data_IF_366463870335
#
_entry.id   IF_366463870335
#
_cell.length_a   1.000
_cell.length_b   1.000
_cell.length_c   1.000
_cell.angle_alpha   90.00
_cell.angle_beta   90.00
_cell.angle_gamma   90.00
#
_symmetry.space_group_name_H-M   'P 1'
#
loop_
_entity.id
_entity.type
_entity.pdbx_description
1 polymer ?
#
# COMPACT_ATOMS: atom_id res chain seq x y z
N UNK A 1 13.68 -39.70 -14.14
CA UNK A 1 13.49 -39.48 -15.86
C UNK A 1 12.17 -39.23 -15.81
N UNK A 2 11.20 -39.18 -15.19
CA UNK A 2 9.54 -38.64 -16.14
C UNK A 2 9.58 -37.09 -15.78
N UNK A 3 10.36 -36.61 -15.04
CA UNK A 3 10.45 -34.84 -14.87
C UNK A 3 11.20 -34.64 -15.90
N UNK A 4 12.70 -35.03 -15.99
CA UNK A 4 13.64 -34.68 -17.15
C UNK A 4 12.96 -34.74 -18.34
N UNK A 5 11.88 -35.78 -18.63
CA UNK A 5 10.65 -36.05 -20.14
C UNK A 5 10.10 -34.68 -20.36
N UNK A 6 9.46 -34.68 -19.22
CA UNK A 6 8.19 -33.49 -19.02
C UNK A 6 9.17 -32.14 -19.52
N UNK A 7 10.51 -32.07 -18.89
CA UNK A 7 10.85 -30.89 -19.12
C UNK A 7 11.81 -30.47 -20.46
N UNK A 8 11.86 -31.36 -20.87
CA UNK A 8 12.69 -31.16 -22.19
C UNK A 8 11.59 -31.45 -23.24
N UNK A 9 10.18 -32.13 -23.33
CA UNK A 9 8.88 -31.99 -23.90
C UNK A 9 8.29 -30.58 -24.43
N UNK A 10 8.50 -29.95 -22.64
CA UNK A 10 7.98 -28.55 -22.81
C UNK A 10 8.95 -27.56 -23.49
N UNK A 11 10.51 -27.70 -23.36
CA UNK A 11 11.49 -26.47 -24.32
C UNK A 11 10.95 -26.89 -25.53
N UNK A 12 11.30 -28.07 -26.15
CA UNK A 12 10.81 -28.27 -27.58
C UNK A 12 9.87 -27.63 -27.90
N UNK A 13 8.74 -27.71 -27.28
CA UNK A 13 7.21 -27.07 -27.42
C UNK A 13 6.98 -25.40 -27.25
N UNK A 14 7.64 -25.02 -26.58
CA UNK A 14 8.28 -23.58 -26.37
C UNK A 14 8.68 -22.96 -27.63
N UNK A 15 10.26 -23.35 -27.80
CA UNK A 15 10.78 -22.88 -29.30
C UNK A 15 9.81 -23.56 -30.39
N UNK A 16 8.76 -24.59 -30.29
CA UNK A 16 8.25 -24.42 -31.69
C UNK A 16 7.22 -23.71 -32.06
N UNK A 17 6.40 -23.34 -30.85
CA UNK A 17 5.14 -22.37 -30.72
C UNK A 17 5.79 -21.23 -31.11
N UNK A 18 6.72 -20.20 -30.79
CA UNK A 18 6.99 -18.87 -30.69
C UNK A 18 8.27 -19.07 -32.17
N UNK A 19 8.89 -19.92 -32.78
CA UNK A 19 9.39 -19.85 -33.88
C UNK A 19 8.38 -20.07 -35.03
N UNK A 20 7.17 -20.23 -35.00
CA UNK A 20 6.07 -20.72 -35.66
C UNK A 20 5.27 -19.92 -36.37
N UNK A 21 5.63 -18.47 -36.73
CA UNK A 21 5.04 -17.71 -36.88
C UNK A 21 3.76 -16.42 -36.47
N UNK A 22 3.92 -15.29 -37.33
CA UNK A 22 2.82 -14.33 -36.36
C UNK A 22 1.32 -14.64 -37.22
N UNK A 23 0.89 -15.74 -37.17
CA UNK A 23 -0.18 -16.29 -37.45
C UNK A 23 -1.39 -16.58 -36.04
N UNK A 24 -2.72 -15.89 -36.27
CA UNK A 24 -3.55 -16.15 -35.17
C UNK A 24 -3.95 -17.38 -34.56
N UNK A 25 -3.93 -18.63 -35.40
CA UNK A 25 -3.91 -19.76 -34.81
C UNK A 25 -2.47 -20.87 -33.93
N UNK A 26 -1.48 -19.82 -34.55
CA UNK A 26 -0.06 -20.07 -33.32
C UNK A 26 -0.37 -19.13 -32.10
N UNK A 27 -0.93 -17.66 -32.13
CA UNK A 27 -1.06 -17.20 -30.71
C UNK A 27 -1.85 -17.89 -30.43
N UNK A 28 -3.29 -18.40 -30.76
CA UNK A 28 -4.44 -19.15 -30.02
C UNK A 28 -3.54 -20.19 -29.07
N UNK A 29 -2.86 -21.19 -29.82
CA UNK A 29 -1.94 -22.39 -29.26
C UNK A 29 -1.16 -22.01 -28.34
N UNK A 30 -0.66 -20.65 -28.42
CA UNK A 30 0.72 -20.51 -27.50
C UNK A 30 -0.10 -20.42 -26.03
N UNK A 31 -1.20 -19.15 -26.07
CA UNK A 31 -2.17 -18.89 -24.95
C UNK A 31 -2.75 -19.91 -24.44
N UNK A 32 -3.27 -20.94 -25.08
CA UNK A 32 -3.37 -22.55 -24.58
C UNK A 32 -2.26 -23.04 -23.63
N UNK A 33 -1.54 -22.97 -23.83
CA UNK A 33 -0.04 -23.80 -24.06
C UNK A 33 0.35 -22.96 -22.48
N UNK A 34 0.40 -21.50 -22.13
CA UNK A 34 0.85 -20.75 -21.29
C UNK A 34 -0.07 -21.05 -20.19
N UNK A 35 -1.88 -21.16 -20.58
CA UNK A 35 -2.86 -21.38 -19.52
C UNK A 35 -1.96 -22.89 -19.10
N UNK A 36 -1.92 -24.05 -19.31
CA UNK A 36 -1.90 -25.01 -19.33
C UNK A 36 -0.48 -25.09 -18.57
N UNK A 37 0.54 -24.33 -18.64
CA UNK A 37 1.21 -24.16 -17.67
C UNK A 37 1.18 -23.47 -16.42
N UNK A 38 0.66 -22.80 -16.47
CA UNK A 38 -0.23 -22.07 -15.25
C UNK A 38 -0.46 -22.55 -14.43
N UNK A 39 -1.58 -23.72 -14.99
CA UNK A 39 -2.22 -24.83 -14.11
C UNK A 39 -1.43 -25.39 -13.60
N UNK A 40 -0.24 -26.07 -14.43
CA UNK A 40 0.49 -26.97 -13.72
C UNK A 40 1.36 -26.68 -13.03
N UNK A 41 2.17 -24.97 -12.82
CA UNK A 41 3.17 -24.55 -12.05
C UNK A 41 2.41 -24.07 -10.79
N UNK A 42 0.90 -23.82 -10.79
CA UNK A 42 0.38 -23.94 -9.39
C UNK A 42 -0.26 -24.73 -8.83
N UNK A 43 -0.56 -26.16 -9.67
CA UNK A 43 -0.12 -27.40 -8.72
C UNK A 43 0.90 -27.74 -8.19
N UNK A 44 1.92 -27.60 -8.99
CA UNK A 44 3.15 -28.09 -8.20
C UNK A 44 3.69 -27.14 -7.64
N UNK A 45 3.07 -25.50 -7.78
CA UNK A 45 3.64 -24.77 -6.62
C UNK A 45 5.47 -24.24 -6.60
N UNK A 46 6.02 -24.66 -7.54
CA UNK A 46 7.62 -24.48 -8.35
C UNK A 46 7.28 -24.21 -9.96
N UNK A 47 7.83 -23.17 -10.52
CA UNK A 47 8.44 -22.88 -11.95
C UNK A 47 9.38 -24.25 -12.54
N UNK A 48 8.90 -24.81 -13.51
CA UNK A 48 9.69 -25.68 -14.00
C UNK A 48 10.67 -25.42 -14.87
N UNK A 49 12.18 -25.68 -14.60
CA UNK A 49 13.40 -25.24 -15.14
C UNK A 49 12.98 -25.14 -16.85
N UNK A 50 12.58 -25.50 -18.03
CA UNK A 50 12.57 -25.48 -19.14
C UNK A 50 11.70 -23.85 -19.08
N UNK A 51 10.81 -23.92 -18.48
CA UNK A 51 9.51 -22.58 -18.41
C UNK A 51 10.91 -21.17 -17.89
N UNK A 52 11.18 -21.50 -17.50
CA UNK A 52 12.53 -20.38 -16.34
C UNK A 52 13.21 -20.07 -17.52
N UNK A 53 13.94 -21.01 -18.07
CA UNK A 53 15.01 -20.57 -19.35
C UNK A 53 14.53 -19.89 -20.27
N UNK A 54 13.23 -20.61 -21.14
CA UNK A 54 12.11 -19.57 -22.01
C UNK A 54 12.09 -18.06 -21.52
N UNK A 55 10.95 -18.09 -20.57
CA UNK A 55 10.83 -16.65 -19.49
C UNK A 55 12.16 -16.10 -19.87
N UNK A 56 13.43 -16.03 -19.51
CA UNK A 56 14.39 -15.45 -19.46
C UNK A 56 14.80 -14.93 -20.95
N UNK A 57 14.45 -15.54 -22.20
CA UNK A 57 14.95 -15.29 -23.20
C UNK A 57 13.34 -14.52 -23.95
N UNK A 58 12.48 -15.05 -23.29
CA UNK A 58 11.08 -14.82 -24.45
C UNK A 58 10.88 -12.87 -23.69
N UNK A 59 10.99 -12.81 -22.13
CA UNK A 59 10.76 -11.46 -21.76
C UNK A 59 11.48 -10.07 -22.87
N UNK A 60 13.16 -10.26 -22.95
CA UNK A 60 13.49 -9.27 -23.67
C UNK A 60 12.86 -8.84 -25.08
N UNK A 61 12.38 -9.97 -25.66
CA UNK A 61 11.57 -9.24 -26.82
C UNK A 61 9.99 -9.37 -26.75
N UNK A 62 9.29 -9.58 -25.65
CA UNK A 62 7.93 -9.53 -24.98
C UNK A 62 7.40 -7.75 -25.51
N UNK A 63 6.19 -8.01 -26.15
CA UNK A 63 5.40 -6.59 -26.31
C UNK A 63 4.86 -6.14 -24.92
N UNK A 64 5.01 -6.79 -24.25
CA UNK A 64 3.94 -7.00 -22.73
C UNK A 64 2.75 -6.65 -23.15
N UNK A 65 2.34 -7.19 -24.00
CA UNK A 65 0.64 -7.09 -23.95
C UNK A 65 0.39 -8.64 -24.58
N UNK A 66 0.73 -9.68 -25.02
CA UNK A 66 -0.08 -10.97 -25.74
C UNK A 66 0.35 -11.52 -24.22
N UNK A 67 -0.59 -12.50 -24.11
CA UNK A 67 -0.43 -13.34 -22.74
C UNK A 67 -0.29 -12.67 -21.36
N UNK A 68 -0.45 -11.45 -21.14
CA UNK A 68 0.06 -10.69 -19.97
C UNK A 68 -0.27 -11.59 -18.88
N UNK A 69 -1.61 -12.02 -18.44
CA UNK A 69 -1.82 -12.38 -17.60
C UNK A 69 -1.37 -13.79 -17.18
N UNK A 70 -0.88 -14.81 -17.87
CA UNK A 70 -0.58 -16.09 -18.23
C UNK A 70 1.10 -15.82 -17.38
N UNK A 71 2.06 -15.01 -18.14
CA UNK A 71 3.33 -14.52 -18.24
C UNK A 71 3.26 -13.95 -16.30
N UNK A 72 2.60 -12.91 -15.85
CA UNK A 72 2.94 -12.52 -14.73
C UNK A 72 2.27 -13.49 -14.27
N UNK A 73 1.18 -14.41 -14.40
CA UNK A 73 1.17 -15.85 -13.14
C UNK A 73 2.33 -16.18 -13.30
N UNK A 74 3.26 -16.72 -14.14
CA UNK A 74 4.01 -17.74 -14.53
C UNK A 74 5.26 -17.00 -13.60
N UNK A 75 5.85 -15.73 -14.02
CA UNK A 75 6.59 -14.94 -13.35
C UNK A 75 6.12 -14.81 -11.50
N UNK A 76 5.35 -14.87 -11.02
CA UNK A 76 4.92 -15.55 -9.98
C UNK A 76 5.99 -16.34 -8.83
N UNK A 77 6.42 -17.46 -9.73
CA UNK A 77 7.04 -18.75 -9.15
C UNK A 77 8.46 -18.41 -9.79
N UNK A 78 8.84 -17.68 -10.06
CA UNK A 78 10.66 -17.27 -10.03
C UNK A 78 11.10 -17.82 -8.80
N UNK A 79 12.11 -18.38 -9.06
CA UNK A 79 12.55 -18.63 -7.74
C UNK A 79 14.20 -17.78 -7.45
N UNK A 80 14.36 -17.33 -5.90
CA UNK A 80 15.68 -16.20 -6.02
C UNK A 80 16.63 -16.58 -6.09
N UNK A 81 17.24 -16.11 -6.55
CA UNK A 81 18.59 -15.93 -7.09
C UNK A 81 19.30 -15.21 -6.79
N UNK A 82 20.66 -14.40 -7.22
CA UNK A 82 21.10 -13.08 -7.03
C UNK A 82 20.36 -11.84 -7.50
N UNK A 83 20.34 -11.11 -6.95
CA UNK A 83 19.85 -9.72 -7.14
C UNK A 83 20.14 -9.43 -8.70
N UNK A 84 21.23 -9.43 -9.40
CA UNK A 84 21.84 -8.98 -10.46
C UNK A 84 21.19 -10.21 -11.43
N UNK A 85 21.35 -11.41 -10.88
CA UNK A 85 20.74 -12.55 -12.03
C UNK A 85 19.21 -11.80 -12.17
N UNK A 86 18.38 -11.63 -11.15
CA UNK A 86 16.64 -11.39 -11.61
C UNK A 86 16.94 -10.05 -12.35
N UNK A 87 17.55 -9.19 -12.14
CA UNK A 87 17.48 -7.80 -12.47
C UNK A 87 17.80 -7.85 -13.75
N UNK A 88 18.94 -8.26 -14.74
CA UNK A 88 19.39 -8.66 -15.69
C UNK A 88 18.43 -9.30 -16.57
N UNK A 89 17.76 -10.59 -16.09
CA UNK A 89 16.90 -11.12 -16.72
C UNK A 89 15.22 -11.23 -16.81
N UNK A 90 14.80 -10.58 -15.70
CA UNK A 90 13.74 -10.13 -15.84
C UNK A 90 12.99 -8.81 -15.23
N UNK A 91 13.58 -8.06 -14.49
CA UNK A 91 13.14 -6.69 -13.93
C UNK A 91 13.83 -5.47 -15.22
N UNK A 92 14.77 -5.50 -15.60
CA UNK A 92 15.48 -4.83 -16.56
C UNK A 92 14.36 -4.81 -17.64
N UNK A 93 14.15 -5.48 -18.78
CA UNK A 93 13.17 -5.73 -19.14
C UNK A 93 11.87 -5.56 -19.19
N UNK A 94 11.18 -5.85 -18.06
CA UNK A 94 10.02 -5.81 -17.41
C UNK A 94 10.19 -4.13 -17.39
N UNK A 95 11.10 -3.21 -16.90
CA UNK A 95 11.37 -1.81 -16.27
C UNK A 95 11.34 -0.91 -17.80
N UNK A 96 11.65 -1.28 -18.79
CA UNK A 96 11.56 -0.59 -20.41
C UNK A 96 10.21 -0.79 -20.45
N UNK A 97 9.68 -1.96 -20.43
CA UNK A 97 7.80 -1.62 -20.63
C UNK A 97 6.79 -1.02 -19.73
N UNK A 98 7.20 -1.16 -18.07
CA UNK A 98 6.61 -0.10 -17.42
C UNK A 98 6.85 1.25 -17.55
N UNK A 99 7.69 1.54 -18.62
CA UNK A 99 7.92 3.65 -18.77
C UNK A 99 6.60 3.55 -19.75
N UNK A 100 6.91 2.90 -20.52
CA UNK A 100 5.95 3.23 -22.18
C UNK A 100 4.36 2.80 -21.74
N UNK A 101 4.38 2.03 -20.59
CA UNK A 101 2.87 1.20 -20.61
C UNK A 101 1.73 1.87 -19.57
N UNK A 102 0.31 1.80 -20.22
CA UNK A 102 -0.45 2.54 -19.22
C UNK A 102 -0.74 2.53 -17.69
N UNK A 103 -1.15 2.62 -17.08
CA UNK A 103 -1.16 2.67 -15.76
C UNK A 103 -1.64 1.14 -14.56
N UNK A 104 -2.72 0.73 -16.13
CA UNK A 104 -3.39 -0.22 -15.53
C UNK A 104 -2.35 -1.65 -15.74
N UNK A 105 -1.35 -1.72 -16.51
CA UNK A 105 -0.59 -2.48 -16.99
C UNK A 105 0.64 -2.68 -15.82
N UNK A 106 0.89 -1.16 -15.46
CA UNK A 106 1.95 -0.34 -13.87
C UNK A 106 1.12 -1.58 -13.10
N UNK A 107 0.21 -1.18 -12.67
CA UNK A 107 -0.54 -1.95 -11.38
C UNK A 107 -0.17 -3.04 -11.45
N UNK A 108 -0.82 -3.85 -12.78
CA UNK A 108 -0.91 -5.29 -13.09
C UNK A 108 0.62 -5.53 -12.89
N UNK A 109 1.75 -4.78 -12.94
CA UNK A 109 3.27 -5.69 -12.67
C UNK A 109 3.71 -5.29 -11.34
N UNK A 110 2.79 -4.41 -10.41
CA UNK A 110 3.04 -4.19 -9.01
C UNK A 110 2.87 -5.15 -8.26
N UNK A 111 1.30 -5.53 -8.65
CA UNK A 111 0.73 -6.90 -8.34
C UNK A 111 1.64 -8.04 -8.21
N UNK A 112 2.09 -8.31 -9.64
CA UNK A 112 3.16 -9.29 -10.16
C UNK A 112 4.26 -9.66 -9.18
N UNK A 113 4.79 -8.41 -8.82
CA UNK A 113 5.93 -8.52 -7.86
C UNK A 113 5.62 -8.32 -6.29
N UNK A 114 4.23 -8.34 -5.92
CA UNK A 114 4.02 -8.10 -4.56
C UNK A 114 4.03 -9.79 -4.67
N UNK A 115 2.91 -10.05 -5.45
CA UNK A 115 2.79 -12.18 -5.24
C UNK A 115 4.33 -12.70 -5.27
N UNK A 116 5.12 -12.49 -6.58
CA UNK A 116 6.40 -13.13 -5.81
C UNK A 116 7.48 -12.48 -4.98
N UNK A 117 7.14 -11.82 -4.70
CA UNK A 117 7.40 -11.66 -3.10
C UNK A 117 6.82 -12.39 -1.96
N UNK A 118 5.64 -12.22 -2.35
CA UNK A 118 4.89 -13.42 -1.42
C UNK A 118 5.31 -15.01 -1.62
N UNK A 119 5.93 -14.97 -2.52
CA UNK A 119 6.52 -16.43 -2.70
C UNK A 119 7.74 -16.39 -2.18
N UNK A 120 8.53 -15.82 -2.22
CA UNK A 120 10.22 -15.88 -1.68
C UNK A 120 9.75 -15.58 -0.43
N UNK A 121 9.15 -14.99 0.10
CA UNK A 121 9.25 -15.17 1.35
C UNK A 121 8.62 -16.49 2.41
N UNK A 122 7.73 -16.48 1.70
CA UNK A 122 7.32 -18.36 1.99
C UNK A 122 7.83 -19.37 2.05
N UNK A 123 8.85 -18.95 0.96
CA UNK A 123 10.04 -20.39 0.62
C UNK A 123 11.26 -20.15 1.84
N UNK A 124 11.38 -18.78 2.20
CA UNK A 124 11.90 -18.51 2.72
C UNK A 124 11.81 -19.10 4.43
N UNK A 125 10.72 -18.75 4.98
CA UNK A 125 10.11 -19.13 5.94
C UNK A 125 10.00 -20.55 6.50
N UNK A 126 9.86 -21.40 5.35
CA UNK A 126 9.54 -22.63 5.39
C UNK A 126 10.76 -23.24 5.32
N UNK A 127 12.03 -22.89 4.78
CA UNK A 127 13.06 -23.33 5.28
C UNK A 127 13.55 -23.28 6.24
N UNK A 128 13.36 -22.16 6.83
CA UNK A 128 14.35 -21.61 8.43
C UNK A 128 13.45 -23.19 9.58
N UNK A 129 11.74 -23.06 8.87
CA UNK A 129 11.26 -24.32 9.84
C UNK A 129 12.04 -25.26 9.67
N UNK A 130 12.11 -26.06 8.42
CA UNK A 130 12.48 -27.16 8.76
C UNK A 130 13.83 -27.41 8.58
N UNK A 131 14.59 -25.97 8.97
CA UNK A 131 15.84 -26.49 9.26
C UNK A 131 15.95 -26.80 10.83
N UNK A 132 15.34 -25.99 11.63
CA UNK A 132 14.80 -25.38 13.06
C UNK A 132 14.85 -27.26 13.49
N UNK A 133 13.90 -27.63 13.13
CA UNK A 133 13.19 -28.98 13.05
C UNK A 133 13.95 -30.19 12.70
N UNK A 134 15.60 -29.93 12.25
CA UNK A 134 16.35 -30.11 11.61
C UNK A 134 17.60 -30.24 12.89
N UNK A 135 18.07 -29.47 13.56
CA UNK A 135 19.08 -28.99 14.29
C UNK A 135 20.38 -29.20 13.34
N UNK A 136 19.95 -28.34 12.10
CA UNK A 136 21.29 -28.23 11.50
C UNK A 136 21.93 -26.90 11.38
N UNK A 137 22.43 -26.67 12.26
CA UNK A 137 23.37 -25.39 12.48
C UNK A 137 24.38 -24.98 11.18
N UNK A 138 24.11 -25.47 10.66
CA UNK A 138 24.99 -25.26 9.13
C UNK A 138 24.65 -24.33 8.51
N UNK A 139 25.49 -23.26 8.33
CA UNK A 139 26.47 -22.02 7.82
C UNK A 139 26.07 -22.62 6.11
N UNK A 140 24.24 -21.97 5.57
CA UNK A 140 24.09 -22.61 4.29
C UNK A 140 23.89 -20.95 3.60
N UNK A 141 24.24 -20.41 2.56
CA UNK A 141 23.86 -19.79 1.95
C UNK A 141 22.53 -18.86 2.05
N UNK A 142 22.27 -18.25 2.48
CA UNK A 142 20.42 -17.94 2.65
C UNK A 142 19.81 -17.92 1.31
N UNK A 143 18.75 -17.82 1.05
CA UNK A 143 17.91 -17.08 -0.01
C UNK A 143 18.56 -15.77 0.26
N UNK A 144 19.14 -15.11 -0.27
CA UNK A 144 20.03 -14.02 0.09
C UNK A 144 19.15 -12.95 0.75
N UNK A 145 18.91 -12.58 2.28
CA UNK A 145 17.58 -11.82 2.29
C UNK A 145 18.21 -10.15 2.02
N UNK A 146 19.30 -10.46 2.06
CA UNK A 146 19.91 -9.13 0.56
C UNK A 146 18.91 -8.96 -0.45
N UNK A 147 18.77 -9.83 -1.30
CA UNK A 147 18.18 -10.41 -2.91
C UNK A 147 16.43 -9.96 -1.90
N UNK A 148 16.39 -10.22 -0.99
CA UNK A 148 15.01 -9.52 -0.42
C UNK A 148 14.44 -8.12 -0.68
N UNK A 149 15.07 -7.82 0.61
CA UNK A 149 15.87 -6.33 0.68
C UNK A 149 15.48 -5.36 -0.43
N UNK A 150 16.91 -6.18 -1.30
CA UNK A 150 16.95 -5.17 -2.97
C UNK A 150 15.84 -5.35 -3.40
N UNK A 151 14.78 -6.43 -3.62
CA UNK A 151 13.86 -6.54 -4.56
C UNK A 151 12.23 -5.76 -3.24
N UNK A 152 12.41 -5.89 -2.27
CA UNK A 152 11.28 -4.90 -1.92
C UNK A 152 11.87 -3.08 -2.21
N UNK A 153 13.28 -2.81 -2.26
CA UNK A 153 13.38 -1.16 -2.27
C UNK A 153 13.65 -1.29 -3.81
N UNK A 154 13.50 -2.16 -4.86
CA UNK A 154 13.10 -2.12 -6.14
C UNK A 154 11.41 -1.61 -6.73
N UNK A 155 11.26 -2.36 -5.87
CA UNK A 155 9.58 -2.24 -5.68
C UNK A 155 8.86 -1.08 -5.45
N UNK A 156 9.74 -0.67 -4.37
CA UNK A 156 9.24 0.90 -3.57
C UNK A 156 10.02 1.73 -4.55
N UNK A 157 10.89 1.68 -5.43
CA UNK A 157 11.07 2.98 -6.30
C UNK A 157 10.09 2.85 -7.42
N UNK A 158 9.61 1.51 -8.07
CA UNK A 158 8.70 1.85 -8.85
C UNK A 158 7.68 2.03 -8.59
N UNK A 159 6.85 1.81 -7.30
CA UNK A 159 5.80 2.37 -6.68
C UNK A 159 5.47 3.62 -6.63
N UNK A 160 7.00 4.35 -5.88
CA UNK A 160 7.10 5.72 -6.47
C UNK A 160 7.07 6.23 -7.53
N UNK A 161 7.51 5.91 -8.90
CA UNK A 161 7.44 6.51 -9.84
C UNK A 161 6.42 6.13 -10.78
N UNK A 162 5.58 5.03 -10.11
CA UNK A 162 4.37 5.10 -10.90
C UNK A 162 3.03 5.72 -10.45
N UNK A 163 3.38 6.58 -9.00
CA UNK A 163 2.35 7.73 -8.19
C UNK A 163 2.50 8.72 -8.99
N UNK A 164 4.04 8.83 -9.13
CA UNK A 164 4.51 10.34 -9.63
C UNK A 164 3.85 10.27 -11.31
N UNK A 165 4.52 9.33 -12.62
CA UNK A 165 4.03 9.09 -13.64
C UNK A 165 2.65 9.35 -14.11
N UNK A 166 1.94 8.56 -13.48
CA UNK A 166 0.60 8.80 -13.69
C UNK A 166 -0.32 9.08 -12.76
N UNK A 167 0.30 10.72 -12.38
CA UNK A 167 -0.66 11.60 -11.00
C UNK A 167 -1.96 10.92 -10.51
N UNK A 168 -1.03 9.80 -9.38
CA UNK A 168 -1.80 9.63 -8.37
C UNK A 168 -3.04 8.63 -9.01
N UNK A 169 -3.13 7.94 -10.33
CA UNK A 169 -3.50 7.19 -10.76
C UNK A 169 -4.72 5.86 -9.54
N UNK A 170 -5.80 6.23 -9.90
CA UNK A 170 -6.72 5.51 -8.61
C UNK A 170 -6.06 3.68 -8.52
N UNK A 171 -6.04 3.06 -9.78
CA UNK A 171 -5.24 1.57 -10.31
C UNK A 171 -4.00 1.24 -9.51
N UNK A 172 -3.24 2.33 -9.46
CA UNK A 172 -1.49 2.26 -9.19
C UNK A 172 -1.65 2.67 -7.53
N UNK A 173 -2.59 3.56 -7.32
CA UNK A 173 -2.53 3.74 -5.78
C UNK A 173 -3.05 2.42 -5.09
N UNK A 174 -3.86 1.85 -5.35
CA UNK A 174 -4.23 0.36 -4.98
C UNK A 174 -3.79 -0.47 -5.08
N UNK A 175 -2.57 -0.51 -6.10
CA UNK A 175 -1.38 -1.54 -6.19
C UNK A 175 -0.64 -1.04 -5.44
N UNK A 176 0.31 -0.07 -5.69
CA UNK A 176 1.26 0.08 -4.21
C UNK A 176 0.36 -0.22 -2.87
N UNK A 177 -0.75 0.28 -2.43
CA UNK A 177 -0.94 0.22 -0.96
C UNK A 177 -1.28 -1.09 -0.92
N UNK A 178 -1.67 -2.06 -1.70
CA UNK A 178 -1.85 -3.67 -1.71
C UNK A 178 -0.58 -4.37 -1.66
N UNK A 179 0.91 -3.88 -1.94
CA UNK A 179 1.82 -4.35 -1.86
C UNK A 179 2.30 -3.66 -0.17
N UNK A 180 2.29 -2.68 -0.13
CA UNK A 180 3.00 -2.05 1.36
C UNK A 180 1.68 -2.75 2.30
N UNK A 181 0.50 -3.15 2.28
CA UNK A 181 0.16 -3.73 3.30
C UNK A 181 0.12 -5.40 3.21
N UNK A 182 0.98 -5.92 2.09
CA UNK A 182 1.28 -7.29 2.29
C UNK A 182 2.33 -7.44 2.41
N UNK A 183 3.73 -6.18 2.19
CA UNK A 183 4.81 -5.99 3.43
C UNK A 183 4.47 -5.63 4.97
N UNK A 184 3.64 -4.95 5.06
CA UNK A 184 3.57 -5.05 6.50
C UNK A 184 2.93 -5.82 7.49
N UNK A 185 1.76 -7.04 6.90
CA UNK A 185 1.34 -7.82 7.19
C UNK A 185 2.47 -8.82 7.65
N UNK A 186 3.19 -9.16 6.41
CA UNK A 186 4.28 -10.15 6.18
C UNK A 186 5.17 -10.41 7.33
N UNK A 187 5.90 -8.97 8.04
CA UNK A 187 6.91 -8.31 8.74
C UNK A 187 6.70 -8.78 9.96
N UNK A 188 5.64 -8.78 10.16
CA UNK A 188 4.64 -8.53 11.78
C UNK A 188 4.72 -9.75 11.92
N UNK A 189 4.29 -11.02 10.68
CA UNK A 189 4.04 -12.15 10.88
C UNK A 189 5.07 -13.01 11.28
N UNK A 190 6.14 -12.74 10.47
CA UNK A 190 7.35 -13.72 10.46
C UNK A 190 8.37 -12.85 11.25
N UNK A 191 8.16 -11.38 12.08
CA UNK A 191 9.18 -11.36 13.30
C UNK A 191 10.25 -10.58 12.73
N UNK A 192 10.52 -9.86 11.27
CA UNK A 192 11.54 -10.04 10.71
C UNK A 192 12.49 -8.75 11.63
N UNK A 193 13.97 -9.11 11.27
CA UNK A 193 14.52 -8.32 12.12
C UNK A 193 14.67 -6.79 12.28
N UNK A 194 14.77 -5.93 11.29
CA UNK A 194 14.35 -4.93 10.97
C UNK A 194 12.87 -4.82 9.81
N UNK A 195 11.92 -3.82 10.42
CA UNK A 195 11.01 -3.41 10.44
C UNK A 195 11.18 -2.44 8.91
N UNK A 196 10.46 -2.97 7.47
CA UNK A 196 10.17 -1.85 6.48
C UNK A 196 9.23 -0.64 6.73
N UNK A 197 9.89 0.57 6.68
CA UNK A 197 9.13 1.74 6.41
C UNK A 197 8.93 2.04 5.41
N UNK A 198 7.64 2.65 4.62
CA UNK A 198 6.83 2.74 3.40
C UNK A 198 7.81 4.18 3.20
N UNK A 199 8.31 4.64 1.95
CA UNK A 199 8.63 6.14 1.77
C UNK A 199 8.08 7.18 1.90
N UNK A 200 8.38 8.27 2.45
CA UNK A 200 7.95 9.32 2.50
C UNK A 200 6.51 9.95 1.33
N UNK A 201 7.35 9.76 0.52
CA UNK A 201 6.63 9.43 -1.18
C UNK A 201 5.40 8.98 -1.10
N UNK A 202 5.36 8.09 -1.12
CA UNK A 202 3.95 6.93 -0.91
C UNK A 202 3.19 7.33 -0.20
N UNK A 203 3.71 7.28 1.48
CA UNK A 203 3.06 7.82 3.10
C UNK A 203 1.79 8.68 2.45
N UNK A 204 2.73 10.19 2.18
CA UNK A 204 1.82 11.58 2.40
C UNK A 204 1.55 11.58 0.82
N UNK A 205 1.75 10.92 -0.11
CA UNK A 205 0.92 11.40 -1.20
C UNK A 205 -0.35 10.23 -0.89
N UNK A 206 -0.41 9.13 -0.80
CA UNK A 206 -1.32 8.52 -0.09
C UNK A 206 -2.15 9.67 0.79
N UNK A 207 -1.53 9.70 1.86
CA UNK A 207 -2.68 10.51 2.98
C UNK A 207 -2.93 12.07 2.17
N UNK A 208 -2.72 12.87 1.74
CA UNK A 208 -3.22 14.04 0.93
C UNK A 208 -4.05 13.48 -0.69
N UNK A 209 -4.43 12.66 -1.17
CA UNK A 209 -4.99 12.03 -2.15
C UNK A 209 -6.05 12.08 -2.24
N UNK A 210 -7.27 12.79 -2.96
CA UNK A 210 -8.17 13.15 -3.24
C UNK A 210 -9.37 11.72 -2.88
N UNK A 211 -8.65 10.32 -3.09
CA UNK A 211 -9.27 9.35 -2.82
C UNK A 211 -9.16 9.24 -1.25
N UNK A 212 -10.41 8.83 -0.83
CA UNK A 212 -10.32 8.29 0.68
C UNK A 212 -10.45 6.81 0.26
N UNK A 213 -10.26 5.94 -0.23
CA UNK A 213 -9.24 4.88 0.62
C UNK A 213 -7.84 4.98 0.20
N UNK A 214 -6.96 5.30 0.20
CA UNK A 214 -5.61 5.95 -0.24
C UNK A 214 -5.43 6.56 1.13
N UNK A 215 -6.10 7.60 1.84
CA UNK A 215 -6.37 7.82 3.03
C UNK A 215 -6.68 6.88 4.00
N UNK A 216 -7.17 6.11 4.11
CA UNK A 216 -7.93 5.28 5.29
C UNK A 216 -7.30 4.01 5.28
N UNK A 217 -6.17 3.55 4.17
CA UNK A 217 -5.63 2.43 4.28
C UNK A 217 -4.18 2.57 4.39
N UNK A 218 -3.71 3.49 4.21
CA UNK A 218 -2.30 4.72 4.55
C UNK A 218 -2.88 4.42 6.44
N UNK A 219 -3.69 5.24 6.78
CA UNK A 219 -3.61 5.04 8.23
C UNK A 219 -3.70 3.76 8.76
N UNK A 220 -4.06 3.30 8.39
CA UNK A 220 -4.46 1.67 9.09
C UNK A 220 -3.11 0.69 8.40
N UNK A 221 -2.20 0.87 7.79
CA UNK A 221 -0.70 0.45 7.18
C UNK A 221 -0.24 1.26 8.64
N UNK A 222 -0.09 2.65 8.64
CA UNK A 222 1.36 3.23 9.81
C UNK A 222 0.45 2.42 11.26
N UNK A 223 -0.72 2.44 11.50
CA UNK A 223 -1.47 1.77 12.83
C UNK A 223 -0.52 0.34 12.94
N UNK A 224 -0.47 -0.54 11.72
CA UNK A 224 -0.03 -1.63 12.19
C UNK A 224 1.35 -1.84 12.13
N UNK A 225 2.35 -0.82 11.45
CA UNK A 225 3.56 -0.45 12.08
C UNK A 225 4.00 -0.61 12.97
N UNK A 226 3.16 0.43 13.97
CA UNK A 226 3.07 1.06 15.22
C UNK A 226 3.09 -0.23 16.12
N UNK A 227 2.20 -1.01 15.92
CA UNK A 227 1.89 -2.45 16.71
C UNK A 227 3.18 -2.98 16.56
N UNK A 228 3.97 -3.29 15.34
CA UNK A 228 4.97 -4.10 14.71
C UNK A 228 5.96 -3.43 16.06
N UNK A 229 6.34 -2.43 15.84
CA UNK A 229 7.38 -2.02 16.67
C UNK A 229 7.30 -2.00 18.30
N UNK A 230 6.14 -1.94 18.66
CA UNK A 230 5.77 -1.88 19.95
C UNK A 230 5.76 -3.54 20.15
N UNK A 231 5.04 -4.50 19.67
CA UNK A 231 5.82 -6.13 19.93
C UNK A 231 7.15 -6.36 19.72
N UNK A 232 7.93 -5.56 19.11
CA UNK A 232 9.45 -5.60 18.90
C UNK A 232 10.41 -4.93 19.32
N UNK A 233 9.83 -4.00 20.83
CA UNK A 233 10.87 -3.52 21.38
C UNK A 233 11.89 -4.04 22.11
N UNK A 234 13.47 -3.80 21.65
CA UNK A 234 14.41 -3.99 22.26
C UNK A 234 14.77 -5.77 21.71
N UNK A 235 13.77 -6.21 20.84
CA UNK A 235 14.82 -7.41 20.15
C UNK A 235 14.98 -7.30 18.77
N UNK A 236 14.92 -6.49 18.15
CA UNK A 236 14.81 -5.78 16.52
C UNK A 236 15.85 -5.35 16.07
N UNK A 237 16.80 -5.22 15.00
CA UNK A 237 17.77 -4.20 14.53
C UNK A 237 17.39 -2.66 14.32
N UNK A 238 16.35 -2.93 14.98
CA UNK A 238 15.86 -1.24 14.57
C UNK A 238 16.53 -0.44 15.89
N UNK A 239 16.99 0.44 14.49
CA UNK A 239 17.67 2.44 15.18
C UNK A 239 16.95 2.77 15.98
N UNK A 240 16.96 3.71 16.92
CA UNK A 240 16.39 4.90 17.56
C UNK A 240 15.58 6.11 16.66
N UNK A 241 16.79 6.44 15.60
CA UNK A 241 16.56 7.20 14.71
C UNK A 241 15.34 6.65 14.05
N UNK A 242 15.60 5.28 13.26
CA UNK A 242 14.41 4.21 12.43
C UNK A 242 12.79 4.50 12.82
N UNK A 243 12.69 4.65 14.59
CA UNK A 243 11.62 4.37 15.23
C UNK A 243 11.39 5.88 15.15
N UNK A 244 12.45 7.28 14.95
CA UNK A 244 12.01 8.99 15.62
C UNK A 244 11.50 9.06 14.15
N UNK A 245 12.19 8.44 13.08
CA UNK A 245 11.56 8.59 11.88
C UNK A 245 10.13 8.14 11.42
N UNK A 246 9.79 6.63 11.65
CA UNK A 246 8.27 6.07 11.33
C UNK A 246 7.53 7.00 12.70
N UNK A 247 7.89 7.51 13.70
CA UNK A 247 7.24 8.29 14.66
C UNK A 247 6.48 9.74 13.72
N UNK A 248 7.51 10.21 13.25
CA UNK A 248 7.56 11.25 12.28
C UNK A 248 6.16 11.02 11.49
N UNK A 249 5.78 10.05 10.83
CA UNK A 249 4.64 10.00 10.19
C UNK A 249 3.21 10.03 11.08
N UNK A 250 2.73 9.48 12.06
CA UNK A 250 2.16 9.65 13.20
C UNK A 250 1.81 10.43 13.62
N UNK A 251 2.77 11.65 13.87
CA UNK A 251 2.86 12.81 14.70
C UNK A 251 2.12 13.68 13.62
N UNK A 252 2.69 13.77 12.32
CA UNK A 252 2.42 14.86 11.34
C UNK A 252 0.85 14.64 10.99
N UNK A 253 0.62 13.33 10.45
CA UNK A 253 -1.29 12.83 9.96
C UNK A 253 -1.56 13.26 11.49
N UNK A 254 -1.52 13.14 12.65
CA UNK A 254 -2.38 13.24 14.03
C UNK A 254 -2.26 15.05 14.42
N UNK A 255 -1.42 15.92 14.14
CA UNK A 255 -1.47 16.99 13.72
C UNK A 255 -2.26 17.87 13.27
N UNK A 256 -1.91 17.46 11.89
CA UNK A 256 -3.11 17.78 10.30
C UNK A 256 -4.58 17.77 10.88
N UNK A 257 -4.92 15.77 10.48
CA UNK A 257 -6.32 15.22 11.11
C UNK A 257 -7.21 16.38 12.12
N UNK A 258 -6.70 16.02 13.25
CA UNK A 258 -7.43 15.99 14.85
C UNK A 258 -6.76 17.09 15.65
N UNK A 259 -5.28 18.16 15.72
CA UNK A 259 -5.05 18.99 16.54
C UNK A 259 -4.94 20.56 15.71
N UNK A 260 -5.19 20.52 14.03
CA UNK A 260 -5.61 21.66 13.25
C UNK A 260 -3.85 21.88 13.24
N UNK A 261 -3.15 21.34 13.51
CA UNK A 261 -1.75 22.77 13.42
C UNK A 261 -1.19 21.66 12.49
N UNK A 262 -1.46 21.40 10.82
CA UNK A 262 -0.68 20.99 9.83
C UNK A 262 0.56 21.78 9.60
N UNK A 263 1.75 20.77 9.27
CA UNK A 263 2.99 21.00 9.03
C UNK A 263 4.35 21.75 9.95
N UNK A 264 3.36 21.34 11.67
CA UNK A 264 4.00 21.72 12.67
C UNK A 264 5.48 20.81 12.80
N UNK A 265 6.10 21.61 12.98
CA UNK A 265 7.94 20.81 13.54
C UNK A 265 8.49 20.90 14.66
N UNK A 266 7.62 21.83 15.54
CA UNK A 266 7.84 21.95 17.06
C UNK A 266 7.63 21.09 18.13
N UNK A 267 6.24 19.77 17.43
CA UNK A 267 6.39 18.71 18.32
C UNK A 267 7.50 17.79 18.51
N UNK A 268 7.32 17.32 19.44
CA UNK A 268 8.36 15.79 19.21
C UNK A 268 7.91 14.93 18.02
N UNK A 269 9.07 14.76 17.36
CA UNK A 269 9.08 14.15 16.17
C UNK A 269 8.62 14.36 15.25
N UNK A 270 7.61 15.73 15.50
CA UNK A 270 6.73 15.82 14.04
C UNK A 270 7.86 16.58 12.83
N UNK A 271 7.73 16.56 11.73
CA UNK A 271 8.48 17.14 10.59
C UNK A 271 8.09 17.95 9.69
N UNK A 272 6.50 18.05 9.91
CA UNK A 272 5.58 18.88 9.00
C UNK A 272 5.36 18.38 7.35
N UNK A 273 5.22 17.15 7.32
CA UNK A 273 5.69 16.57 5.99
C UNK A 273 6.48 16.25 5.58
N UNK A 274 7.86 16.77 5.91
CA UNK A 274 9.06 16.90 5.03
C UNK A 274 9.28 17.72 4.20
N UNK A 275 8.52 18.82 4.15
CA UNK A 275 8.36 20.00 3.27
C UNK A 275 9.37 21.27 4.05
N UNK A 276 10.11 21.37 3.16
CA UNK A 276 10.79 22.82 3.84
C UNK A 276 10.64 23.77 4.32
N UNK A 277 10.95 24.43 5.05
CA UNK A 277 10.03 25.47 5.61
C UNK A 277 9.90 27.15 4.66
N UNK A 278 10.46 27.24 3.79
CA UNK A 278 9.89 27.73 2.74
C UNK A 278 8.77 27.91 2.16
N UNK A 279 8.72 26.10 1.68
CA UNK A 279 7.44 26.19 0.89
C UNK A 279 6.45 25.89 2.27
N UNK A 280 6.49 25.81 2.88
CA UNK A 280 5.06 25.55 4.09
C UNK A 280 5.04 27.08 4.04
N UNK A 281 5.89 28.46 4.84
CA UNK A 281 6.20 29.68 4.36
C UNK A 281 5.01 30.42 3.10
N UNK A 282 5.35 30.08 1.82
CA UNK A 282 4.76 30.25 0.56
C UNK A 282 3.14 29.89 0.64
N UNK A 283 3.09 28.36 1.04
CA UNK A 283 1.22 27.64 1.30
C UNK A 283 0.70 28.48 2.43
N UNK A 284 1.23 28.80 3.81
CA UNK A 284 0.69 29.90 4.26
C UNK A 284 0.24 30.70 4.22
N UNK A 285 1.34 32.00 3.55
CA UNK A 285 0.82 33.15 2.56
C UNK A 285 -0.04 32.87 1.45
N UNK A 286 -0.06 31.99 0.95
CA UNK A 286 -1.29 31.43 -0.05
C UNK A 286 -2.70 31.34 0.37
N UNK A 287 -2.65 30.49 1.34
CA UNK A 287 -4.09 30.22 1.72
C UNK A 287 -4.57 31.25 3.33
N UNK A 288 -3.73 31.75 3.79
CA UNK A 288 -3.94 32.89 4.56
C UNK A 288 -4.07 32.61 6.24
N UNK A 289 -5.05 33.27 6.97
CA UNK A 289 -5.32 32.80 8.99
C UNK A 289 -5.87 31.74 8.87
N UNK A 290 -6.91 31.26 8.06
CA UNK A 290 -7.69 30.18 7.92
C UNK A 290 -6.83 28.54 7.54
N UNK A 291 -5.42 29.09 7.29
CA UNK A 291 -4.89 27.74 6.95
C UNK A 291 -4.59 26.38 7.05
N UNK A 292 -4.51 26.45 8.43
CA UNK A 292 -4.57 25.28 9.68
C UNK A 292 -5.91 24.54 9.43
N UNK A 293 -7.04 25.17 8.83
CA UNK A 293 -8.29 24.49 8.52
C UNK A 293 -8.07 23.72 7.28
N UNK A 294 -7.44 24.02 6.40
CA UNK A 294 -8.01 23.28 5.13
C UNK A 294 -7.81 22.03 4.77
N UNK A 295 -6.29 21.75 5.90
CA UNK A 295 -5.98 19.97 5.71
C UNK A 295 -6.39 19.48 7.08
N UNK A 296 -7.31 19.77 7.84
CA UNK A 296 -8.36 19.24 9.08
C UNK A 296 -9.17 17.94 8.71
N UNK A 297 -9.85 17.07 9.15
CA UNK A 297 -10.60 16.16 9.09
C UNK A 297 -11.73 15.98 8.50
N UNK A 298 -12.10 17.39 8.37
CA UNK A 298 -13.34 18.14 8.12
C UNK A 298 -13.07 18.62 6.38
N UNK A 299 -12.27 19.09 6.29
CA UNK A 299 -11.63 19.94 4.90
C UNK A 299 -10.64 19.16 3.60
N UNK A 300 -10.06 18.17 4.81
CA UNK A 300 -9.24 17.56 3.44
C UNK A 300 -9.73 17.17 2.40
N UNK A 301 -9.15 17.27 1.38
CA UNK A 301 -10.20 16.85 -0.25
C UNK A 301 -10.81 15.98 -0.14
N UNK A 302 -10.22 14.53 0.27
CA UNK A 302 -11.03 13.33 0.32
C UNK A 302 -11.88 13.13 1.15
N UNK A 303 -12.24 14.09 2.02
CA UNK A 303 -12.96 14.08 2.97
C UNK A 303 -14.28 15.21 3.39
N UNK A 304 -13.94 16.23 2.35
CA UNK A 304 -14.45 17.76 2.72
C UNK A 304 -16.10 17.37 2.44
N UNK A 305 -16.10 16.72 1.11
CA UNK A 305 -17.95 16.52 0.10
C UNK A 305 -18.48 15.65 1.42
N UNK A 306 -17.94 14.55 2.35
CA UNK A 306 -18.87 13.59 3.62
C UNK A 306 -19.01 14.41 4.01
N UNK A 307 -18.08 15.52 4.88
CA UNK A 307 -18.17 15.99 5.91
C UNK A 307 -19.78 17.30 5.96
N UNK A 308 -19.25 17.52 4.67
CA UNK A 308 -20.48 18.73 4.20
C UNK A 308 -21.78 18.00 4.16
N UNK A 309 -21.70 16.82 3.87
CA UNK A 309 -23.13 15.86 3.83
C UNK A 309 -23.61 15.26 5.15
N UNK A 310 -22.57 15.47 5.77
CA UNK A 310 -22.64 14.74 7.40
C UNK A 310 -23.49 15.93 8.02
N UNK A 311 -22.80 17.06 7.98
CA UNK A 311 -23.55 18.06 8.31
C UNK A 311 -25.27 18.97 7.92
N UNK A 312 -25.10 18.04 6.60
CA UNK A 312 -26.76 18.60 6.57
C UNK A 312 -27.58 17.16 7.00
N UNK A 313 -27.19 16.51 6.79
CA UNK A 313 -28.06 15.18 7.14
C UNK A 313 -28.16 15.76 8.91
N UNK A 314 -27.22 15.99 10.04
CA UNK A 314 -27.64 16.68 11.30
C UNK A 314 -28.55 17.80 11.52
N UNK A 315 -28.80 18.75 10.33
CA UNK A 315 -29.26 19.91 10.38
C UNK A 315 -31.03 19.26 9.80
N UNK A 316 -31.20 17.99 9.00
CA UNK A 316 -32.52 17.55 8.61
C UNK A 316 -33.11 17.02 9.67
N UNK A 317 -32.11 16.03 9.99
CA UNK A 317 -32.65 15.22 11.35
C UNK A 317 -32.99 15.92 12.59
N UNK A 318 -32.31 17.37 12.99
CA UNK A 318 -32.90 18.17 13.84
C UNK A 318 -34.02 19.46 13.40
N UNK A 319 -34.72 18.91 14.46
CA UNK A 319 -35.45 20.07 14.16
C UNK A 319 -35.40 21.37 14.79
N UNK A 320 -36.32 22.25 13.85
CA UNK A 320 -36.55 23.66 14.23
C UNK A 320 -34.72 24.20 13.47
N UNK A 321 -34.22 23.82 12.97
CA UNK A 321 -33.05 24.84 12.54
C UNK A 321 -33.70 25.61 11.76
N UNK A 322 -33.36 26.90 12.22
CA UNK A 322 -34.04 28.06 11.13
C UNK A 322 -33.03 28.50 9.91
N UNK A 323 -31.71 28.40 10.14
CA UNK A 323 -30.63 28.54 9.64
C UNK A 323 -29.68 27.43 8.91
N UNK A 324 -29.59 27.06 8.04
CA UNK A 324 -28.51 26.29 7.35
C UNK A 324 -27.17 26.72 7.45
N UNK A 325 -26.37 25.87 7.39
CA UNK A 325 -24.46 26.29 7.38
C UNK A 325 -24.17 25.91 5.98
N UNK A 326 -23.90 27.21 5.57
CA UNK A 326 -23.56 27.53 4.16
C UNK A 326 -21.94 27.65 3.74
N UNK A 327 -21.36 27.87 4.91
CA UNK A 327 -20.12 27.67 5.22
C UNK A 327 -19.04 26.19 5.81
N UNK A 328 -18.27 26.11 5.08
CA UNK A 328 -17.69 24.99 5.88
C UNK A 328 -17.27 24.66 7.20
N UNK A 329 -17.41 23.49 7.81
CA UNK A 329 -17.40 23.55 9.44
C UNK A 329 -16.29 23.81 9.92
N UNK A 330 -16.17 24.84 10.59
CA UNK A 330 -15.19 24.85 11.89
C UNK A 330 -15.79 25.47 12.85
N UNK A 331 -15.19 25.89 13.85
CA UNK A 331 -15.25 26.70 15.06
C UNK A 331 -15.82 27.59 14.89
N UNK A 332 -15.64 28.58 14.23
CA UNK A 332 -15.81 29.71 13.66
C UNK A 332 -17.54 29.74 13.26
N UNK A 333 -17.22 28.65 12.16
CA UNK A 333 -19.08 28.67 11.17
C UNK A 333 -19.98 28.04 11.86
N UNK A 334 -19.62 27.24 12.84
CA UNK A 334 -20.64 26.30 13.76
C UNK A 334 -21.23 27.88 14.78
N UNK A 335 -20.09 28.36 15.68
CA UNK A 335 -20.50 29.41 16.55
C UNK A 335 -21.21 30.28 15.84
N UNK A 336 -20.92 30.74 14.68
CA UNK A 336 -22.18 31.82 13.88
C UNK A 336 -23.44 31.47 13.43
N UNK A 337 -23.34 30.30 13.04
CA UNK A 337 -24.51 29.21 12.88
C UNK A 337 -25.60 29.13 14.05
N UNK A 338 -24.60 29.28 14.94
CA UNK A 338 -25.56 28.83 16.21
C UNK A 338 -26.50 30.04 16.65
N UNK A 339 -25.98 31.24 16.98
CA UNK A 339 -26.38 32.22 16.94
C UNK A 339 -27.43 33.23 16.06
N UNK A 340 -27.31 32.24 14.77
CA UNK A 340 -28.24 32.68 13.65
C UNK A 340 -29.23 31.73 13.67
N UNK A 341 -29.57 30.65 15.01
CA UNK A 341 -30.82 29.83 14.92
C UNK A 341 -30.47 28.15 14.02
N UNK A 342 -29.14 28.40 13.84
CA UNK A 342 -28.65 26.75 13.36
C UNK A 342 -28.38 25.74 14.27
N UNK A 343 -27.68 24.77 13.64
CA UNK A 343 -27.72 23.04 15.09
C UNK A 343 -26.84 23.25 15.99
N UNK A 344 -26.90 22.90 17.05
CA UNK A 344 -26.46 23.49 18.29
C UNK A 344 -25.41 22.45 18.36
N UNK A 345 -24.53 22.15 17.90
CA UNK A 345 -23.46 21.80 17.68
C UNK A 345 -21.56 21.97 17.72
N UNK A 346 -21.01 21.27 19.17
CA UNK A 346 -19.83 22.12 19.15
C UNK A 346 -18.53 21.46 18.25
N UNK A 347 -17.74 21.77 17.70
CA UNK A 347 -16.64 21.50 16.61
C UNK A 347 -16.02 19.98 16.78
N UNK A 348 -15.81 19.95 18.10
CA UNK A 348 -15.45 18.96 19.10
C UNK A 348 -16.30 17.57 18.51
N UNK A 349 -17.47 17.71 18.91
CA UNK A 349 -18.18 17.14 18.96
C UNK A 349 -18.88 16.38 17.74
N UNK A 350 -18.72 17.58 16.41
CA UNK A 350 -19.22 17.05 14.74
C UNK A 350 -17.96 16.52 14.67
N UNK A 351 -16.82 16.85 14.81
CA UNK A 351 -15.51 16.10 14.64
C UNK A 351 -15.84 14.06 14.77
N UNK A 352 -16.09 14.18 15.78
CA UNK A 352 -16.69 12.48 16.50
C UNK A 352 -18.15 12.15 15.76
N UNK A 353 -18.71 12.66 15.80
CA UNK A 353 -19.69 12.20 15.11
C UNK A 353 -19.39 11.98 13.56
N UNK A 354 -18.83 12.64 12.76
CA UNK A 354 -18.22 12.72 11.39
C UNK A 354 -16.83 11.83 11.48
N UNK A 355 -16.58 11.19 12.17
CA UNK A 355 -15.67 9.94 12.72
C UNK A 355 -16.03 8.91 13.13
N UNK A 356 -17.31 8.92 13.44
CA UNK A 356 -18.35 7.76 13.67
C UNK A 356 -18.93 7.09 11.89
N UNK A 357 -19.33 8.42 11.25
CA UNK A 357 -19.95 8.18 10.10
C UNK A 357 -18.81 7.47 9.04
N UNK A 358 -18.12 7.80 9.32
CA UNK A 358 -16.81 7.43 8.10
C UNK A 358 -16.33 5.78 8.43
N UNK A 359 -16.96 5.57 10.02
CA UNK A 359 -16.27 3.87 9.83
C UNK A 359 -17.34 3.72 9.36
N UNK A 360 -19.30 4.27 9.57
CA UNK A 360 -19.83 3.32 8.72
C UNK A 360 -20.05 2.95 7.41
N UNK A 361 -18.63 4.26 6.65
CA UNK A 361 -18.85 4.24 5.06
C UNK A 361 -17.91 2.80 4.89
N UNK A 362 -16.84 2.41 5.76
CA UNK A 362 -15.82 1.78 5.58
C UNK A 362 -14.56 2.26 5.89
N UNK A 363 -14.17 3.84 6.33
CA UNK A 363 -12.89 4.13 6.65
C UNK A 363 -12.08 3.85 7.59
N UNK A 364 -12.29 2.31 7.98
CA UNK A 364 -12.01 1.77 9.46
C UNK A 364 -10.50 1.64 9.78
N UNK A 365 -9.31 1.92 8.36
CA UNK A 365 -7.96 2.47 8.78
C UNK A 365 -7.88 3.91 9.49
N UNK A 366 -8.39 4.66 9.28
CA UNK A 366 -8.63 6.28 9.66
C UNK A 366 -9.47 6.25 10.98
N UNK A 367 -10.32 5.46 11.27
CA UNK A 367 -11.32 5.76 12.70
C UNK A 367 -9.81 5.00 13.66
N UNK A 368 -9.55 4.02 13.61
CA UNK A 368 -8.58 3.23 14.34
C UNK A 368 -7.37 3.80 14.66
N UNK A 369 -6.58 4.49 13.52
CA UNK A 369 -5.65 5.35 13.74
C UNK A 369 -5.89 6.14 14.81
N UNK A 370 -6.89 6.88 14.24
CA UNK A 370 -7.33 7.97 15.58
C UNK A 370 -7.70 7.98 16.92
N UNK A 371 -8.54 6.95 16.83
CA UNK A 371 -8.84 6.12 18.24
C UNK A 371 -7.49 6.04 19.19
N UNK A 372 -6.59 4.98 18.16
CA UNK A 372 -5.30 4.70 18.99
C UNK A 372 -4.48 5.95 19.10
N UNK A 373 -4.45 6.49 18.48
CA UNK A 373 -3.31 7.78 18.12
C UNK A 373 -2.99 8.95 19.09
N UNK A 374 -4.94 9.49 19.61
CA UNK A 374 -5.28 10.29 20.22
C UNK A 374 -6.00 10.51 21.23
N UNK A 375 -5.25 11.01 22.50
CA UNK A 375 -5.67 10.28 23.94
C UNK A 375 -6.82 10.44 24.29
N UNK A 376 -7.66 11.57 23.86
CA UNK A 376 -9.08 12.11 24.03
C UNK A 376 -10.16 11.40 23.32
N UNK A 377 -9.74 10.26 22.58
CA UNK A 377 -10.50 9.36 21.29
C UNK A 377 -9.99 8.03 22.10
N UNK A 378 -9.43 7.47 22.63
CA UNK A 378 -9.14 5.88 23.39
C UNK A 378 -10.49 5.33 24.12
N UNK A 379 -11.26 6.22 24.46
CA UNK A 379 -12.47 5.72 25.37
C UNK A 379 -13.52 4.79 23.88
N UNK A 380 -13.05 4.97 22.88
CA UNK A 380 -13.93 4.47 21.82
C UNK A 380 -12.93 3.92 20.60
N UNK A 381 -11.65 2.84 21.10
CA UNK A 381 -11.27 2.10 20.50
C UNK A 381 -11.69 0.18 20.66
N UNK A 382 -12.50 0.32 21.61
CA UNK A 382 -13.17 -0.97 21.46
C UNK A 382 -14.15 -1.06 20.69
N UNK A 383 -15.12 -0.09 20.45
CA UNK A 383 -16.11 0.19 19.25
C UNK A 383 -15.66 -0.33 17.83
N UNK A 384 -14.32 0.34 17.69
CA UNK A 384 -13.88 -0.43 16.27
C UNK A 384 -13.32 -1.66 15.99
N UNK A 385 -12.94 -2.36 16.95
CA UNK A 385 -12.14 -3.49 17.12
C UNK A 385 -13.72 -4.58 16.70
N UNK A 386 -14.55 -4.38 17.19
CA UNK A 386 -15.98 -4.89 16.77
C UNK A 386 -16.69 -5.46 15.44
N UNK A 387 -16.23 -4.40 15.03
CA UNK A 387 -16.72 -3.78 13.21
C UNK A 387 -15.78 -4.44 12.36
N UNK A 388 -14.27 -4.74 12.92
CA UNK A 388 -12.81 -5.05 12.06
C UNK A 388 -13.39 -6.23 11.80
N UNK A 389 -13.83 -7.32 13.37
CA UNK A 389 -14.22 -8.75 13.05
C UNK A 389 -15.51 -8.59 12.23
N UNK A 390 -16.65 -8.32 12.26
CA UNK A 390 -17.66 -7.90 11.44
C UNK A 390 -17.36 -8.15 9.88
N UNK A 391 -16.33 -7.20 9.69
CA UNK A 391 -16.72 -7.05 8.26
C UNK A 391 -15.17 -7.87 7.34
N UNK A 392 -14.31 -8.77 8.53
CA UNK A 392 -13.61 -10.08 7.97
C UNK A 392 -14.53 -11.16 7.81
N UNK A 393 -15.81 -11.21 7.80
CA UNK A 393 -16.16 -12.38 7.95
C UNK A 393 -17.70 -12.16 6.62
N UNK A 394 -17.68 -11.51 5.88
CA UNK A 394 -18.29 -11.07 4.82
C UNK A 394 -17.45 -10.87 3.85
#
# INVERSE_FOLDING_TARGET
VMVARVDYWIDQCLMDLVHCGDNATSKSRLGNFFLKLVTMTEFLKELVPAVHEFLTKYIHSWNGLEHQEQIFKLLTFLRPGTFDQIYTGFLEPLNKLFVVSTASWKAKLIHCYTDLLKYWILLHVTRQNDMEKQNLNGNISPINTVTIHNFIDYINENAQNALEIENDHIEIQHAVLSFVETITFLQIKHEWDKIFIPSSSIVYRSFFSSSGMALSRICGIILKLKEGFDRCAGVRQNTQDHINYFNSYVMDICNCLWRNRPFNKTDKNAKGFQFDDDVIDQMQKMCGEDYSNFFSLTHLPSLAMMSKNCIQALEDSTPYVLKRLSKPVTHASLRQGRSAGGIDISYNNFRVHFLDELLGRGYIGLYTFLCQSITQLKDRSSFGRDNVLRSSVS
#
